data_IF_450672741234
#
_entry.id   IF_450672741234
#
_cell.length_a   1.000
_cell.length_b   1.000
_cell.length_c   1.000
_cell.angle_alpha   90.00
_cell.angle_beta   90.00
_cell.angle_gamma   90.00
#
_symmetry.space_group_name_H-M   'P 1'
#
loop_
_entity.id
_entity.type
_entity.pdbx_description
1 polymer ?
#
# COMPACT_ATOMS: atom_id res chain seq x y z
N UNK A 1 21.42 7.99 6.48
CA UNK A 1 19.76 7.79 7.06
C UNK A 1 18.87 7.32 5.85
N UNK A 2 19.26 7.65 4.42
CA UNK A 2 18.20 6.99 3.17
C UNK A 2 18.96 5.94 2.91
N UNK A 3 20.22 5.88 2.90
CA UNK A 3 20.73 4.35 2.57
C UNK A 3 20.35 3.26 3.55
N UNK A 4 19.82 3.46 4.80
CA UNK A 4 19.27 2.38 5.33
C UNK A 4 18.28 2.35 5.40
N UNK A 5 16.83 3.23 5.07
CA UNK A 5 16.02 3.35 4.98
C UNK A 5 15.18 2.68 3.53
N UNK A 6 16.17 2.33 2.48
CA UNK A 6 16.25 2.12 1.18
C UNK A 6 17.09 0.44 1.14
N UNK A 7 17.66 -0.24 2.17
CA UNK A 7 17.81 -1.62 2.33
C UNK A 7 16.91 -1.87 2.61
N UNK A 8 16.02 -2.54 1.97
CA UNK A 8 14.67 -3.08 1.88
C UNK A 8 15.09 -4.46 2.06
N UNK A 9 16.27 -5.50 1.35
CA UNK A 9 16.69 -6.13 1.65
C UNK A 9 17.19 -6.95 2.75
N UNK A 10 17.61 -6.30 3.71
CA UNK A 10 18.21 -6.46 5.14
C UNK A 10 17.18 -5.60 6.53
N UNK A 11 16.27 -4.53 5.99
CA UNK A 11 15.10 -3.96 7.14
C UNK A 11 13.98 -4.32 6.46
N UNK A 12 12.59 -4.30 7.50
CA UNK A 12 11.81 -4.85 6.54
C UNK A 12 11.00 -3.14 7.20
N UNK A 13 11.27 -2.16 8.06
CA UNK A 13 11.27 -0.99 8.24
C UNK A 13 10.20 -0.06 6.86
N UNK A 14 10.50 -0.01 5.92
CA UNK A 14 10.09 0.83 4.79
C UNK A 14 8.65 -0.17 4.79
N UNK A 15 8.42 -1.63 4.79
CA UNK A 15 7.56 -2.21 4.35
C UNK A 15 6.45 -1.31 5.54
N UNK A 16 6.73 -1.55 6.63
CA UNK A 16 5.57 -1.45 7.55
C UNK A 16 5.45 -0.31 7.46
N UNK A 17 6.21 1.30 7.32
CA UNK A 17 6.23 2.68 6.84
C UNK A 17 5.29 3.20 5.92
N UNK A 18 4.94 2.17 4.86
CA UNK A 18 4.35 1.94 3.34
C UNK A 18 3.41 1.11 3.79
N UNK A 19 2.88 0.17 4.54
CA UNK A 19 1.60 -0.12 5.11
C UNK A 19 0.59 1.08 6.18
N UNK A 20 1.57 1.28 7.12
CA UNK A 20 0.60 2.38 7.71
C UNK A 20 0.46 3.85 7.23
N UNK A 21 1.18 4.29 5.79
CA UNK A 21 0.87 5.26 5.04
C UNK A 21 -0.35 5.10 4.62
N UNK A 22 -0.62 3.78 3.99
CA UNK A 22 -1.84 2.96 3.33
C UNK A 22 -3.16 3.43 4.29
N UNK A 23 -2.88 2.58 5.33
CA UNK A 23 -4.03 2.76 6.58
C UNK A 23 -3.93 4.02 6.84
N UNK A 24 -3.65 5.16 7.40
CA UNK A 24 -3.48 6.68 7.49
C UNK A 24 -4.47 6.77 6.18
N UNK A 25 -4.40 6.70 5.04
CA UNK A 25 -5.10 7.63 3.54
C UNK A 25 -6.44 6.73 3.84
N UNK A 26 -6.71 5.51 4.12
CA UNK A 26 -7.82 4.58 4.55
C UNK A 26 -8.49 5.24 5.49
N UNK A 27 -7.74 5.97 6.31
CA UNK A 27 -9.01 6.58 7.64
C UNK A 27 -9.08 7.99 7.01
N UNK A 28 -8.14 8.40 6.34
CA UNK A 28 -8.87 9.99 5.53
C UNK A 28 -9.87 9.46 4.63
N UNK A 29 -9.80 8.59 3.73
CA UNK A 29 -11.12 8.23 2.76
C UNK A 29 -12.19 8.08 4.03
N UNK A 30 -12.06 7.53 4.92
CA UNK A 30 -13.68 7.33 6.19
C UNK A 30 -13.80 8.58 6.60
N UNK A 31 -12.93 9.70 6.79
CA UNK A 31 -13.18 10.88 7.28
C UNK A 31 -13.71 12.12 6.65
N UNK A 32 -13.07 11.82 5.57
CA UNK A 32 -14.07 13.18 4.16
C UNK A 32 -15.53 12.06 3.57
N UNK A 33 -15.57 11.31 4.43
CA UNK A 33 -17.11 10.95 4.34
C UNK A 33 -18.13 11.45 4.73
N UNK A 34 -17.69 11.84 6.31
CA UNK A 34 -18.56 13.08 7.07
C UNK A 34 -18.81 13.86 6.63
N UNK A 35 -20.44 14.36 6.88
CA UNK A 35 -21.19 15.67 6.28
C UNK A 35 -20.33 16.92 6.73
N UNK A 36 -19.39 17.04 8.23
CA UNK A 36 -18.70 18.05 8.57
C UNK A 36 -17.63 18.64 7.19
N UNK A 37 -17.06 17.60 6.99
CA UNK A 37 -15.85 17.36 5.93
C UNK A 37 -16.69 17.92 4.42
N UNK A 38 -17.94 18.18 4.23
CA UNK A 38 -18.40 18.12 2.63
C UNK A 38 -17.99 18.61 1.78
N UNK A 39 -16.60 20.15 2.18
CA UNK A 39 -15.93 20.94 1.01
C UNK A 39 -14.99 19.91 0.64
N UNK A 40 -14.62 19.14 1.12
CA UNK A 40 -13.11 18.37 0.75
C UNK A 40 -13.18 16.68 0.58
N UNK A 41 -14.95 16.37 -0.37
CA UNK A 41 -15.56 15.22 -0.52
C UNK A 41 -14.71 14.96 -1.30
N UNK A 42 -14.42 16.03 -2.59
CA UNK A 42 -13.35 15.66 -3.88
C UNK A 42 -12.47 15.11 -3.54
N UNK A 43 -11.51 14.96 -2.66
CA UNK A 43 -10.36 14.35 -2.23
C UNK A 43 -10.20 13.31 -1.36
N UNK A 44 -11.63 12.23 -1.25
CA UNK A 44 -11.86 11.52 -0.72
C UNK A 44 -11.65 9.98 -1.69
N UNK A 45 -11.67 10.21 -3.16
CA UNK A 45 -11.95 9.16 -3.93
C UNK A 45 -10.08 8.89 -4.09
N UNK A 46 -9.40 10.06 -4.01
CA UNK A 46 -7.92 10.56 -4.42
C UNK A 46 -7.18 9.08 -3.22
N UNK A 47 -7.80 9.33 -1.83
CA UNK A 47 -7.90 9.34 -0.60
C UNK A 47 -7.57 7.53 -0.93
N UNK A 48 -8.78 7.06 -0.91
CA UNK A 48 -9.26 6.04 -1.29
C UNK A 48 -7.78 5.02 -2.24
N UNK A 49 -8.09 5.59 -3.25
CA UNK A 49 -7.02 5.01 -4.09
C UNK A 49 -5.30 4.99 -4.08
N UNK A 50 -4.93 5.96 -3.71
CA UNK A 50 -3.39 5.94 -2.64
C UNK A 50 -3.57 5.03 -1.60
N UNK A 51 -4.29 5.04 -1.01
CA UNK A 51 -4.30 3.81 0.58
C UNK A 51 -4.19 2.34 -0.05
N UNK A 52 -4.69 2.12 -1.58
CA UNK A 52 -4.75 1.09 -2.41
C UNK A 52 -3.05 0.93 -2.83
N UNK A 53 -2.43 1.96 -3.40
CA UNK A 53 -1.38 2.17 -4.13
C UNK A 53 -0.29 1.45 -2.87
N UNK A 54 -0.46 2.74 -1.61
CA UNK A 54 0.65 2.55 -0.93
C UNK A 54 1.21 1.30 -0.13
N UNK A 55 -0.48 0.27 0.09
CA UNK A 55 -0.56 -1.01 1.29
C UNK A 55 0.15 -2.02 -0.42
N UNK A 56 -0.22 -1.95 -1.23
CA UNK A 56 0.53 -2.81 -2.35
C UNK A 56 1.95 -2.57 -2.25
N UNK A 57 2.41 -1.51 -2.69
CA UNK A 57 4.06 -0.96 -2.50
C UNK A 57 4.19 -1.85 -1.47
N UNK A 58 3.51 -1.54 -0.27
CA UNK A 58 4.37 -1.56 0.91
C UNK A 58 4.25 -3.67 1.35
N UNK A 59 3.58 -4.22 0.59
CA UNK A 59 3.44 -5.67 0.28
C UNK A 59 4.31 -6.00 -0.53
N UNK A 60 5.06 -5.24 -1.70
CA UNK A 60 5.78 -5.72 -2.70
C UNK A 60 6.95 -5.30 -1.73
N UNK A 61 7.41 -4.54 -0.95
CA UNK A 61 8.55 -4.15 -0.08
C UNK A 61 8.82 -4.95 0.77
N UNK A 62 7.74 -5.49 1.16
CA UNK A 62 7.96 -6.72 2.42
C UNK A 62 8.32 -7.97 2.02
N UNK A 63 8.14 -8.00 0.58
CA UNK A 63 8.42 -9.51 -0.20
C UNK A 63 10.11 -9.86 -0.53
N UNK A 64 10.83 -8.32 -0.71
CA UNK A 64 11.78 -8.10 -1.14
C UNK A 64 13.04 -8.88 0.53
N UNK A 65 12.36 -8.71 1.24
CA UNK A 65 13.03 -9.49 2.74
C UNK A 65 12.99 -10.68 2.49
N UNK A 66 11.71 -10.96 2.22
CA UNK A 66 11.49 -12.40 2.69
C UNK A 66 12.27 -13.07 1.23
N UNK A 67 11.86 -12.67 0.08
CA UNK A 67 12.84 -13.49 -0.58
C UNK A 67 14.66 -13.74 -0.66
N UNK A 68 15.46 -12.85 0.12
CA UNK A 68 16.37 -12.90 0.76
C UNK A 68 16.79 -13.75 2.14
N UNK A 69 15.56 -13.84 2.97
CA UNK A 69 16.11 -14.16 3.89
C UNK A 69 14.88 -15.31 4.63
N UNK A 70 13.63 -15.27 3.82
CA UNK A 70 12.53 -16.50 4.22
C UNK A 70 11.87 -16.81 3.33
N UNK A 71 12.54 -18.09 2.56
CA UNK A 71 11.91 -17.98 1.03
C UNK A 71 10.86 -19.04 1.17
N UNK A 72 10.51 -19.16 1.78
CA UNK A 72 9.48 -20.34 2.18
C UNK A 72 8.16 -19.15 2.52
N UNK A 73 8.18 -17.93 2.87
CA UNK A 73 6.81 -17.19 2.98
C UNK A 73 7.10 -16.13 1.56
N UNK A 74 7.97 -15.84 1.41
CA UNK A 74 7.92 -15.59 -0.43
C UNK A 74 7.05 -16.19 -1.14
N UNK A 75 7.38 -18.28 -1.33
CA UNK A 75 6.56 -18.48 -1.90
C UNK A 75 5.16 -18.41 -1.90
N UNK A 76 4.80 -18.68 -0.47
CA UNK A 76 3.40 -18.38 0.19
C UNK A 76 3.09 -16.70 -0.58
N UNK A 77 3.60 -16.00 -0.03
CA UNK A 77 2.83 -14.59 -0.38
C UNK A 77 3.17 -14.22 -2.32
N UNK A 78 3.82 -14.82 -2.67
CA UNK A 78 3.44 -14.00 -4.51
C UNK A 78 2.48 -14.68 -5.10
N UNK A 79 2.00 -15.75 -4.38
CA UNK A 79 0.10 -15.65 -4.92
C UNK A 79 -0.57 -14.37 -4.79
N UNK A 80 -0.68 -14.39 -3.46
CA UNK A 80 -1.27 -12.87 -3.47
C UNK A 80 -0.78 -11.69 -3.14
N UNK A 81 0.39 -11.53 -3.83
CA UNK A 81 1.29 -10.47 -4.72
C UNK A 81 0.53 -10.66 -5.83
N UNK A 82 -0.15 -11.27 -6.68
CA UNK A 82 -0.55 -10.96 -8.25
C UNK A 82 -1.89 -10.76 -8.10
N UNK A 83 -2.81 -11.34 -7.10
CA UNK A 83 -3.64 -10.89 -6.78
C UNK A 83 -4.33 -9.36 -6.69
N UNK A 84 -2.98 -9.03 -5.85
CA UNK A 84 -3.01 -7.56 -5.29
C UNK A 84 -2.77 -6.62 -6.33
N UNK A 85 -2.00 -7.13 -7.31
CA UNK A 85 -1.67 -6.32 -8.32
C UNK A 85 -2.87 -6.12 -9.15
N UNK A 86 -3.77 -7.15 -9.23
CA UNK A 86 -5.06 -7.30 -10.18
C UNK A 86 -6.47 -6.59 -9.94
N UNK A 87 -6.35 -6.25 -8.40
CA UNK A 87 -7.06 -5.71 -7.54
C UNK A 87 -6.17 -4.10 -7.86
N UNK A 88 -5.05 -3.58 -7.63
CA UNK A 88 -4.62 -2.12 -8.11
C UNK A 88 -5.32 -2.16 -9.48
N UNK A 89 -5.36 -3.05 -10.40
CA UNK A 89 -5.15 -2.94 -11.91
C UNK A 89 -6.81 -2.41 -12.01
N UNK A 90 -7.89 -3.17 -11.24
CA UNK A 90 -9.50 -2.64 -11.41
C UNK A 90 -9.31 -1.37 -10.41
N UNK A 91 -8.48 -1.02 -9.42
CA UNK A 91 -9.04 0.41 -8.72
C UNK A 91 -8.60 1.04 -9.74
N UNK A 92 -7.80 1.15 -10.34
CA UNK A 92 -6.84 2.49 -11.10
C UNK A 92 -7.66 2.38 -12.37
N UNK A 93 -7.93 1.30 -13.49
CA UNK A 93 -9.34 1.23 -14.33
C UNK A 93 -10.51 1.71 -14.25
N UNK A 94 -10.88 1.84 -13.15
CA UNK A 94 -12.28 2.30 -12.88
C UNK A 94 -12.47 3.12 -12.45
N UNK A 95 -11.38 4.27 -11.62
CA UNK A 95 -11.61 5.34 -11.08
C UNK A 95 -10.57 6.10 -11.18
N UNK A 96 -9.66 6.34 -12.19
CA UNK A 96 -8.60 6.84 -12.52
C UNK A 96 -8.99 7.37 -14.35
N UNK A 97 -9.01 5.83 -14.63
CA UNK A 97 -8.92 5.92 -16.44
C UNK A 97 -10.38 6.25 -16.73
#
# INVERSE_FOLDING_TARGET
>A
MLESLFDIKNDRRLSVYLYRMGFGMWLMYLALGAPALHAYKHYRLDCGVFSVVLMVVGFSASMVFDYFHNREAYEYKKKWLFVSYLVLAGVIYFFIL
#
